data_IF_974938084410
#
_entry.id   IF_974938084410
#
_cell.length_a   1.000
_cell.length_b   1.000
_cell.length_c   1.000
_cell.angle_alpha   90.00
_cell.angle_beta   90.00
_cell.angle_gamma   90.00
#
_symmetry.space_group_name_H-M   'P 1'
#
loop_
_entity.id
_entity.type
_entity.pdbx_description
1 polymer ?
#
# COMPACT_ATOMS: atom_id res chain seq x y z
N UNK A 1 -11.39 16.66 51.26
CA UNK A 1 -11.60 14.99 51.13
C UNK A 1 -12.52 15.17 50.01
N UNK A 2 -12.41 14.96 48.13
CA UNK A 2 -11.63 14.05 47.93
C UNK A 2 -11.77 13.76 46.38
N UNK A 3 -11.17 13.91 45.92
CA UNK A 3 -10.55 13.40 44.22
C UNK A 3 -11.84 13.30 43.25
N UNK A 4 -11.02 13.72 42.10
CA UNK A 4 -11.45 12.58 40.61
C UNK A 4 -10.69 13.51 39.90
N UNK A 5 -9.47 12.89 39.74
CA UNK A 5 -8.66 13.40 38.48
C UNK A 5 -8.99 11.92 37.08
N UNK A 6 -9.32 13.07 36.10
CA UNK A 6 -9.72 12.11 35.26
C UNK A 6 -8.69 11.81 34.46
N UNK A 7 -8.00 10.50 34.66
CA UNK A 7 -7.17 9.89 33.72
C UNK A 7 -7.83 9.55 32.48
N UNK A 8 -7.10 10.66 31.50
CA UNK A 8 -7.52 10.67 29.91
C UNK A 8 -6.30 9.58 29.68
N UNK A 9 -6.93 8.56 29.40
CA UNK A 9 -5.98 6.93 28.46
C UNK A 9 -6.07 7.27 27.44
N UNK A 10 -5.63 8.16 27.00
CA UNK A 10 -4.96 8.62 25.51
C UNK A 10 -4.26 6.96 25.33
N UNK A 11 -4.73 5.89 24.74
CA UNK A 11 -4.08 4.77 24.39
C UNK A 11 -4.51 3.64 23.98
N UNK A 12 -4.85 3.90 22.93
CA UNK A 12 -5.98 2.39 21.88
C UNK A 12 -5.79 2.54 20.74
N UNK A 13 -5.37 2.98 20.16
CA UNK A 13 -5.41 2.94 18.48
C UNK A 13 -4.45 2.80 17.23
N UNK A 14 -3.02 1.94 17.67
CA UNK A 14 -2.61 1.75 16.55
C UNK A 14 -2.94 0.36 15.66
N UNK A 15 -3.65 -0.63 16.06
CA UNK A 15 -3.87 -1.79 15.29
C UNK A 15 -4.61 -1.39 14.05
N UNK A 16 -5.55 -0.64 14.79
CA UNK A 16 -6.84 -0.44 13.55
C UNK A 16 -6.61 0.72 12.73
N UNK A 17 -5.77 1.54 12.48
CA UNK A 17 -5.05 2.13 11.63
C UNK A 17 -3.85 1.55 10.93
N UNK A 18 -3.39 0.55 11.69
CA UNK A 18 -2.43 -0.33 10.74
C UNK A 18 -3.37 -0.70 9.69
N UNK A 19 -4.43 -1.81 10.16
CA UNK A 19 -5.00 -2.70 9.32
C UNK A 19 -5.93 -1.90 7.94
N UNK A 20 -6.39 -0.68 8.27
CA UNK A 20 -6.82 0.36 7.34
C UNK A 20 -5.91 0.74 6.24
N UNK A 21 -4.92 0.84 6.52
CA UNK A 21 -3.68 1.32 5.80
C UNK A 21 -3.64 0.24 5.02
N UNK A 22 -3.44 -1.17 5.50
CA UNK A 22 -2.98 -2.11 4.74
C UNK A 22 -4.09 -2.73 3.40
N UNK A 23 -5.57 -2.24 4.15
CA UNK A 23 -6.46 -2.10 3.14
C UNK A 23 -6.69 -1.10 1.97
N UNK A 24 -6.31 -0.03 2.15
CA UNK A 24 -6.41 1.12 1.32
C UNK A 24 -4.52 0.54 0.02
N UNK A 25 -3.85 -0.05 0.56
CA UNK A 25 -2.27 -0.61 0.05
C UNK A 25 -3.24 -1.83 -1.07
N UNK A 26 -3.63 -2.63 -0.75
CA UNK A 26 -3.95 -3.81 -1.51
C UNK A 26 -4.95 -2.92 -2.38
N UNK A 27 -5.93 -2.10 -1.96
CA UNK A 27 -7.00 -1.65 -3.16
C UNK A 27 -6.17 -0.71 -3.93
N UNK A 28 -5.04 -0.01 -4.06
CA UNK A 28 -4.11 0.80 -4.75
C UNK A 28 -3.35 -0.18 -5.50
N UNK A 29 -2.90 -1.30 -5.18
CA UNK A 29 -2.63 -2.46 -5.90
C UNK A 29 -4.12 -2.87 -7.00
N UNK A 30 -4.58 -3.31 -6.69
CA UNK A 30 -5.44 -3.89 -7.90
C UNK A 30 -5.87 -2.99 -8.62
N UNK A 31 -6.19 -1.51 -8.57
CA UNK A 31 -6.45 -0.77 -8.79
C UNK A 31 -5.29 -0.71 -9.92
N UNK A 32 -4.26 -0.32 -9.88
CA UNK A 32 -2.69 0.14 -10.70
C UNK A 32 -3.16 -1.32 -11.39
N UNK A 33 -3.28 -2.66 -11.39
CA UNK A 33 -3.40 -3.66 -11.73
C UNK A 33 -4.34 -3.53 -13.14
N UNK A 34 -5.34 -3.09 -12.67
CA UNK A 34 -6.23 -2.86 -13.62
C UNK A 34 -6.13 -1.55 -14.66
N UNK A 35 -5.85 -0.61 -14.45
CA UNK A 35 -5.23 0.47 -15.06
C UNK A 35 -4.12 -0.17 -16.03
N UNK A 36 -2.96 -1.39 -15.72
CA UNK A 36 -2.21 -1.58 -16.68
C UNK A 36 -2.53 -2.80 -17.45
N UNK A 37 -3.67 -3.26 -17.19
CA UNK A 37 -4.63 -4.01 -18.47
C UNK A 37 -5.23 -2.99 -19.19
N UNK A 38 -5.78 -2.10 -19.04
CA UNK A 38 -6.14 -0.90 -19.98
C UNK A 38 -5.40 -0.42 -20.42
N UNK A 39 -4.06 -0.27 -20.27
CA UNK A 39 -2.94 0.76 -20.90
C UNK A 39 -2.50 -0.12 -21.99
N UNK A 40 -2.72 -1.51 -21.34
CA UNK A 40 -2.21 -2.85 -22.75
C UNK A 40 -3.15 -3.32 -23.43
N UNK A 41 -4.20 -2.88 -22.99
CA UNK A 41 -5.88 -2.91 -23.79
C UNK A 41 -5.44 -2.00 -25.01
N UNK A 42 -5.39 -0.65 -24.31
CA UNK A 42 -5.32 0.56 -25.54
C UNK A 42 -4.00 0.52 -26.47
N UNK A 43 -2.96 -0.27 -25.68
CA UNK A 43 -1.41 -0.77 -27.30
C UNK A 43 -1.96 -1.83 -27.92
N UNK A 44 -2.91 -2.30 -27.48
CA UNK A 44 -3.39 -3.65 -28.72
C UNK A 44 -3.88 -2.77 -29.33
N UNK A 45 -4.99 -2.17 -29.50
CA UNK A 45 -5.79 -0.93 -30.28
C UNK A 45 -4.96 0.18 -31.18
N UNK A 46 -3.94 0.32 -30.47
CA UNK A 46 -3.39 1.59 -31.02
C UNK A 46 -2.45 0.89 -32.38
N UNK A 47 -2.58 2.41 -33.40
CA UNK A 47 -2.03 1.56 -34.17
C UNK A 47 -0.79 3.03 -35.02
N UNK A 48 -0.66 3.90 -34.51
CA UNK A 48 -0.29 5.14 -34.18
C UNK A 48 0.84 5.25 -33.61
N UNK A 49 2.39 5.16 -34.33
CA UNK A 49 3.43 5.19 -33.49
C UNK A 49 3.62 6.32 -32.47
N UNK A 50 3.11 7.45 -32.49
CA UNK A 50 3.18 8.50 -31.12
C UNK A 50 1.99 7.55 -30.17
N UNK A 51 1.12 7.13 -30.32
CA UNK A 51 0.18 6.66 -29.41
C UNK A 51 0.70 5.09 -29.20
N UNK A 52 1.54 4.64 -29.59
CA UNK A 52 2.24 3.54 -29.30
C UNK A 52 3.15 3.82 -28.24
N UNK A 53 4.07 5.00 -28.59
CA UNK A 53 4.90 5.79 -27.66
C UNK A 53 4.35 5.98 -26.22
N UNK A 54 3.05 6.59 -26.40
CA UNK A 54 2.53 7.25 -25.39
C UNK A 54 2.14 5.98 -24.29
N UNK A 55 1.71 4.56 -25.00
CA UNK A 55 0.95 3.48 -24.20
C UNK A 55 2.18 2.91 -23.29
N UNK A 56 3.26 3.09 -24.12
CA UNK A 56 4.63 2.35 -23.46
C UNK A 56 4.92 3.03 -22.34
N UNK A 57 5.32 4.05 -22.14
CA UNK A 57 5.76 5.04 -21.35
C UNK A 57 4.43 4.96 -20.36
N UNK A 58 3.13 4.91 -20.49
CA UNK A 58 2.25 4.64 -19.33
C UNK A 58 2.34 2.89 -18.52
N UNK A 59 2.31 2.30 -19.64
CA UNK A 59 2.47 0.95 -19.09
C UNK A 59 3.87 0.87 -18.18
N UNK A 60 4.73 1.55 -18.40
CA UNK A 60 6.28 1.34 -17.44
C UNK A 60 6.28 2.05 -16.41
N UNK A 61 5.14 3.50 -16.48
CA UNK A 61 5.21 4.11 -15.18
C UNK A 61 3.99 3.01 -14.37
N UNK A 62 3.18 2.76 -14.45
CA UNK A 62 2.46 2.28 -13.75
C UNK A 62 3.12 0.28 -13.36
N UNK A 63 3.82 0.12 -13.76
CA UNK A 63 4.53 -1.40 -13.20
C UNK A 63 5.43 -0.49 -12.48
N UNK A 64 6.42 0.65 -12.80
CA UNK A 64 7.02 1.40 -11.63
C UNK A 64 6.21 1.41 -10.15
N UNK A 65 5.18 1.99 -10.40
CA UNK A 65 4.33 2.16 -9.76
C UNK A 65 3.80 0.67 -8.81
N UNK A 66 3.27 -0.38 -9.14
CA UNK A 66 2.85 -1.30 -8.88
C UNK A 66 4.08 -2.38 -8.10
N UNK A 67 5.31 -1.93 -8.74
CA UNK A 67 6.84 -3.01 -8.08
C UNK A 67 7.11 -2.23 -6.51
N UNK A 68 6.54 -0.49 -6.81
CA UNK A 68 6.78 0.38 -5.43
C UNK A 68 5.46 -0.19 -4.46
N UNK A 69 4.41 -0.25 -4.64
CA UNK A 69 3.31 -0.76 -3.56
C UNK A 69 3.70 -1.79 -3.39
N UNK A 70 3.99 -3.20 -3.96
CA UNK A 70 4.81 -4.79 -3.30
C UNK A 70 5.91 -4.72 -2.63
N UNK A 71 6.92 -3.32 -2.84
CA UNK A 71 7.72 -3.28 -1.55
C UNK A 71 7.21 -3.04 -0.59
N UNK A 72 6.92 -1.58 -0.72
CA UNK A 72 5.82 -1.42 0.64
C UNK A 72 4.81 -2.21 1.27
N UNK A 73 4.13 -3.19 0.82
CA UNK A 73 3.36 -4.34 1.25
C UNK A 73 4.40 -5.27 2.00
N UNK A 74 5.76 -5.05 0.89
CA UNK A 74 6.57 -6.47 1.97
C UNK A 74 6.91 -5.86 3.40
N UNK A 75 7.33 -4.70 3.22
CA UNK A 75 8.07 -4.18 4.48
C UNK A 75 7.17 -3.86 5.76
N UNK A 76 5.16 -3.75 4.95
CA UNK A 76 4.54 -3.71 6.53
C UNK A 76 4.52 -4.84 6.81
N UNK A 77 4.49 -6.15 6.23
CA UNK A 77 4.41 -7.25 6.55
C UNK A 77 5.30 -8.05 7.39
N UNK A 78 6.83 -7.14 7.31
CA UNK A 78 8.03 -7.62 8.16
C UNK A 78 7.81 -6.98 8.88
N UNK A 79 7.26 -5.92 9.31
CA UNK A 79 7.18 -4.72 10.39
C UNK A 79 6.14 -5.89 11.79
N UNK A 80 5.25 -6.29 11.36
CA UNK A 80 4.46 -7.12 11.64
C UNK A 80 5.09 -8.66 12.04
N UNK A 81 6.46 -9.13 11.48
CA UNK A 81 6.54 -10.10 11.86
C UNK A 81 8.14 -10.03 12.99
N UNK A 82 8.97 -8.79 13.11
CA UNK A 82 9.35 -8.44 13.73
C UNK A 82 9.18 -7.88 15.04
N UNK A 83 7.67 -7.52 14.68
CA UNK A 83 7.14 -7.14 16.33
C UNK A 83 6.53 -8.31 17.48
N UNK A 84 7.07 -9.42 17.07
CA UNK A 84 6.98 -10.54 17.76
C UNK A 84 7.29 -11.78 18.38
N UNK A 85 8.95 -11.42 18.88
CA UNK A 85 9.79 -11.59 19.79
C UNK A 85 10.88 -10.66 19.82
N UNK A 86 11.38 -10.93 21.47
CA UNK A 86 11.29 -11.13 22.43
C UNK A 86 10.90 -10.67 23.74
N UNK A 87 10.24 -11.48 24.21
CA UNK A 87 9.74 -11.19 25.85
C UNK A 87 11.01 -10.78 26.75
N UNK A 88 10.64 -10.06 27.98
CA UNK A 88 11.42 -9.57 28.85
C UNK A 88 12.63 -10.99 29.27
N UNK A 89 13.64 -10.33 29.55
CA UNK A 89 14.52 -11.14 30.47
C UNK A 89 16.01 -10.24 30.00
N UNK A 90 16.25 -9.47 30.98
CA UNK A 90 17.92 -9.10 32.06
C UNK A 90 17.88 -8.14 32.30
#
# INVERSE_FOLDING_TARGET
MGEAARRLTFGGKPAAAIDEVRRELMEELSKTRVSINQAYTAFNNATDPDLITSCVFEINSLEARYSYLLRQAKEREKEKLEGGSEPCLR
#
